data_IF_742868823259
#
_entry.id   IF_742868823259
#
_cell.length_a   1.000
_cell.length_b   1.000
_cell.length_c   1.000
_cell.angle_alpha   90.00
_cell.angle_beta   90.00
_cell.angle_gamma   90.00
#
_symmetry.space_group_name_H-M   'P 1'
#
loop_
_entity.id
_entity.type
_entity.pdbx_description
1 polymer ?
#
# COMPACT_ATOMS: atom_id res chain seq x y z
N UNK A 1 -7.74 4.51 -13.55
CA UNK A 1 -8.04 4.54 -12.19
C UNK A 1 -6.26 4.56 -11.54
N UNK A 2 -6.29 5.13 -10.30
CA UNK A 2 -5.68 5.13 -9.07
C UNK A 2 -6.25 4.93 -7.81
N UNK A 3 -6.18 3.58 -7.23
CA UNK A 3 -6.76 3.16 -6.00
C UNK A 3 -5.05 3.49 -5.77
N UNK A 4 -5.35 4.78 -4.45
CA UNK A 4 -3.57 4.86 -3.76
C UNK A 4 -3.74 3.06 -3.18
N UNK A 5 -2.48 2.20 -3.44
CA UNK A 5 -1.91 1.00 -3.05
C UNK A 5 -0.86 1.78 -2.11
N UNK A 6 -1.65 2.08 -0.75
CA UNK A 6 -0.76 2.08 0.41
C UNK A 6 -0.54 0.64 0.74
N UNK A 7 1.21 0.35 -0.03
CA UNK A 7 1.83 -0.36 0.08
C UNK A 7 2.28 -0.26 1.61
N UNK A 8 1.98 -0.74 2.28
CA UNK A 8 2.98 -0.79 3.69
C UNK A 8 4.20 -1.86 3.44
N UNK A 9 4.99 -1.42 3.95
CA UNK A 9 6.29 -2.32 3.77
C UNK A 9 5.82 -3.43 4.66
N UNK A 10 5.40 -4.47 3.94
CA UNK A 10 5.59 -5.94 4.12
C UNK A 10 6.92 -6.05 4.97
N UNK A 11 7.03 -6.53 6.01
CA UNK A 11 8.03 -6.74 7.49
C UNK A 11 8.90 -8.23 7.25
N UNK A 12 9.71 -8.61 6.35
CA UNK A 12 10.19 -9.65 7.33
C UNK A 12 11.39 -9.41 8.37
N UNK A 13 11.46 -10.26 8.87
CA UNK A 13 12.80 -10.93 9.67
C UNK A 13 14.11 -9.89 10.00
N UNK A 14 14.47 -10.39 10.81
CA UNK A 14 15.52 -11.50 12.18
C UNK A 14 14.98 -10.61 13.63
N UNK A 15 15.61 -10.39 14.76
CA UNK A 15 15.16 -9.77 15.44
C UNK A 15 15.86 -8.21 15.55
N UNK A 16 15.30 -7.18 15.47
CA UNK A 16 15.99 -5.95 15.47
C UNK A 16 17.43 -5.86 16.29
N UNK A 17 18.24 -5.34 15.99
CA UNK A 17 19.63 -5.69 17.34
C UNK A 17 19.51 -4.38 18.06
N UNK A 18 18.44 -3.45 17.58
CA UNK A 18 17.97 -2.05 18.46
C UNK A 18 16.43 -1.96 18.83
N UNK A 19 16.22 -1.98 19.84
CA UNK A 19 15.18 -1.76 20.23
C UNK A 19 14.26 -0.74 19.83
N UNK A 20 13.91 -0.64 18.32
CA UNK A 20 13.41 0.21 17.66
C UNK A 20 11.58 0.28 17.91
N UNK A 21 11.08 1.72 18.34
CA UNK A 21 9.78 2.46 18.36
C UNK A 21 9.27 3.35 17.38
N UNK A 22 10.08 3.49 16.38
CA UNK A 22 9.76 4.17 15.05
C UNK A 22 9.86 3.55 14.03
N UNK A 23 8.96 3.36 13.18
CA UNK A 23 9.22 2.95 11.74
C UNK A 23 8.20 4.26 10.78
N UNK A 24 9.63 4.50 10.09
CA UNK A 24 9.19 5.35 9.03
C UNK A 24 9.39 4.62 7.07
N UNK A 25 8.14 4.56 6.44
CA UNK A 25 8.58 4.49 5.19
C UNK A 25 7.63 5.42 4.19
N UNK A 26 8.38 4.84 2.82
CA UNK A 26 8.20 5.73 1.56
C UNK A 26 7.89 4.80 0.48
N UNK A 27 6.50 5.31 -0.45
CA UNK A 27 6.97 4.52 -1.57
C UNK A 27 6.46 5.13 -2.63
N UNK A 28 6.48 4.54 -4.06
CA UNK A 28 6.59 5.22 -5.40
C UNK A 28 5.96 4.20 -6.54
N UNK A 29 5.06 4.45 -7.18
CA UNK A 29 4.56 3.84 -8.20
C UNK A 29 3.98 3.84 -9.43
N UNK A 30 4.24 3.05 -10.02
CA UNK A 30 3.03 3.75 -11.34
C UNK A 30 2.87 2.85 -12.46
N UNK A 31 1.96 3.33 -14.00
CA UNK A 31 1.97 2.78 -14.67
C UNK A 31 2.23 3.95 -15.86
N UNK A 32 1.29 3.42 -17.09
CA UNK A 32 1.67 4.55 -18.24
C UNK A 32 1.01 6.13 -18.04
N UNK A 33 -0.22 5.12 -17.25
CA UNK A 33 -1.41 6.45 -16.88
C UNK A 33 -1.95 7.07 -16.06
N UNK A 34 -0.81 6.60 -14.75
CA UNK A 34 -1.53 6.98 -12.97
C UNK A 34 0.18 6.81 -12.66
N UNK A 35 0.23 7.92 -11.72
CA UNK A 35 1.57 7.41 -10.52
C UNK A 35 0.95 7.86 -8.90
N UNK A 36 1.78 7.21 -8.30
CA UNK A 36 1.40 8.06 -6.99
C UNK A 36 2.94 7.73 -6.22
N UNK A 37 2.60 8.78 -5.16
CA UNK A 37 3.44 8.84 -3.91
C UNK A 37 2.52 8.78 -2.60
N UNK A 38 3.52 8.25 -1.37
CA UNK A 38 3.25 8.03 -0.35
C UNK A 38 4.11 7.55 0.70
N UNK A 39 3.91 8.05 1.81
CA UNK A 39 4.78 8.00 3.23
C UNK A 39 3.88 7.58 4.46
N UNK A 40 4.29 7.05 5.67
CA UNK A 40 3.97 7.10 6.85
C UNK A 40 5.29 6.44 7.94
N UNK A 41 4.40 6.60 8.92
CA UNK A 41 5.39 6.16 10.17
C UNK A 41 3.73 5.26 11.02
N UNK A 42 4.60 4.88 11.66
CA UNK A 42 4.08 3.73 13.01
C UNK A 42 5.25 4.07 14.23
N UNK A 43 4.27 3.84 15.01
CA UNK A 43 4.71 4.64 16.55
C UNK A 43 4.55 3.24 17.32
N UNK A 44 5.07 2.98 18.30
CA UNK A 44 5.44 1.80 19.08
C UNK A 44 5.42 2.77 20.69
N UNK A 45 4.19 3.04 21.21
CA UNK A 45 4.49 3.87 22.69
C UNK A 45 4.64 3.27 23.82
N UNK A 46 4.95 2.14 24.60
CA UNK A 46 4.68 1.17 25.01
C UNK A 46 5.50 -0.18 25.33
N UNK A 47 5.89 -0.61 23.85
CA UNK A 47 6.92 -1.74 23.48
C UNK A 47 7.38 -1.29 22.40
N UNK A 48 8.71 -2.10 22.08
CA UNK A 48 9.49 -1.93 20.98
C UNK A 48 8.43 -2.75 19.49
N UNK A 49 8.76 -2.19 18.39
CA UNK A 49 8.29 -2.75 17.33
C UNK A 49 7.93 -4.01 17.22
N UNK A 50 9.47 -5.01 17.16
CA UNK A 50 9.57 -6.16 17.50
C UNK A 50 8.88 -7.25 18.30
N UNK A 51 8.28 -6.44 19.31
CA UNK A 51 7.23 -7.22 19.96
C UNK A 51 5.58 -6.67 19.84
N UNK A 52 5.16 -7.64 20.50
CA UNK A 52 3.28 -7.31 20.64
C UNK A 52 3.16 -5.99 21.68
N UNK A 53 1.97 -5.47 20.83
CA UNK A 53 1.70 -3.58 21.40
C UNK A 53 0.61 -3.21 20.92
N UNK A 54 0.28 -2.19 21.15
CA UNK A 54 -0.06 -1.14 20.43
C UNK A 54 0.50 -0.51 19.54
N UNK A 55 0.16 0.33 18.69
CA UNK A 55 0.87 1.00 17.48
C UNK A 55 -0.33 2.57 16.76
N UNK A 56 0.14 3.11 16.84
CA UNK A 56 0.11 4.57 16.20
C UNK A 56 0.18 4.56 14.91
N UNK A 57 -0.76 4.70 14.04
CA UNK A 57 -0.08 4.85 12.35
C UNK A 57 -0.55 6.11 11.89
N UNK A 58 0.08 6.65 11.16
CA UNK A 58 -0.02 8.42 10.21
C UNK A 58 0.32 7.81 8.62
N UNK A 59 -0.59 7.83 7.95
CA UNK A 59 -0.08 7.90 6.20
C UNK A 59 -0.75 9.14 5.51
N UNK A 60 -0.14 9.17 4.41
CA UNK A 60 -0.09 10.14 3.60
C UNK A 60 0.03 10.06 2.29
N UNK A 61 -0.61 10.35 1.22
CA UNK A 61 0.28 10.38 -0.21
C UNK A 61 -0.59 11.15 -1.40
N UNK A 62 -0.20 11.43 -2.73
CA UNK A 62 -0.40 12.21 -3.36
C UNK A 62 -0.54 11.40 -4.87
N UNK A 63 -1.71 11.38 -5.77
CA UNK A 63 -0.89 11.05 -6.92
C UNK A 63 -2.06 11.44 -8.08
N UNK A 64 -1.32 11.03 -9.09
CA UNK A 64 -2.46 11.63 -10.82
C UNK A 64 -2.82 10.32 -11.09
N UNK A 65 -3.77 10.55 -12.12
CA UNK A 65 -4.11 9.73 -13.50
C UNK A 65 -4.69 10.36 -14.00
N UNK A 66 -5.05 9.83 -15.60
CA UNK A 66 -5.62 10.05 -16.91
C UNK A 66 -6.37 8.84 -16.97
N UNK A 67 -7.69 9.83 -17.30
CA UNK A 67 -8.59 8.83 -17.68
C UNK A 67 -9.91 9.23 -19.03
N UNK A 68 -10.54 8.07 -19.91
CA UNK A 68 -11.44 8.90 -20.68
C UNK A 68 -12.45 9.45 -20.21
N UNK A 69 -12.93 10.22 -20.10
CA UNK A 69 -14.31 10.62 -19.51
C UNK A 69 -15.59 10.30 -20.37
N UNK A 70 -16.78 10.75 -19.83
CA UNK A 70 -18.01 10.24 -20.53
C UNK A 70 -18.68 11.29 -21.06
N UNK A 71 -19.87 11.14 -21.22
CA UNK A 71 -20.88 12.29 -21.68
C UNK A 71 -20.66 13.46 -21.58
N UNK A 72 -20.94 13.61 -20.18
CA UNK A 72 -21.11 14.19 -18.90
C UNK A 72 -20.18 15.36 -18.63
N UNK A 73 -18.72 14.77 -19.07
CA UNK A 73 -17.09 15.02 -19.08
C UNK A 73 -16.89 16.09 -20.71
N UNK A 74 -18.09 15.87 -21.48
CA UNK A 74 -18.11 16.42 -22.90
C UNK A 74 -16.91 15.14 -23.52
N UNK A 75 -16.84 13.84 -23.64
CA UNK A 75 -16.07 12.80 -23.92
C UNK A 75 -14.68 13.34 -24.37
N UNK A 76 -13.92 14.32 -23.33
CA UNK A 76 -12.68 14.46 -22.73
C UNK A 76 -11.90 13.65 -22.35
N UNK A 77 -10.71 13.82 -22.34
CA UNK A 77 -9.51 13.53 -21.79
C UNK A 77 -9.35 14.31 -19.76
N UNK A 78 -10.15 13.14 -19.27
CA UNK A 78 -10.13 14.02 -17.86
C UNK A 78 -8.38 13.61 -17.38
N UNK A 79 -8.20 14.53 -16.08
CA UNK A 79 -7.36 14.58 -15.75
C UNK A 79 -7.48 14.68 -14.14
N UNK A 80 -7.09 13.43 -12.98
CA UNK A 80 -7.82 13.75 -12.33
C UNK A 80 -6.29 13.08 -11.15
N UNK A 81 -6.33 13.99 -9.86
CA UNK A 81 -5.65 14.34 -8.62
C UNK A 81 -5.99 13.32 -7.68
N UNK A 82 -5.20 12.62 -6.91
CA UNK A 82 -5.72 12.23 -5.42
C UNK A 82 -4.72 12.78 -4.59
N UNK A 83 -4.85 13.10 -3.37
CA UNK A 83 -4.84 13.38 -1.96
C UNK A 83 -4.96 12.54 -1.13
N UNK A 84 -4.95 11.77 0.12
CA UNK A 84 -5.40 11.33 1.49
C UNK A 84 -4.26 10.97 2.32
N UNK A 85 -4.89 11.06 3.54
CA UNK A 85 -4.04 11.25 4.70
C UNK A 85 -4.79 10.13 5.84
N UNK A 86 -4.44 9.39 6.50
CA UNK A 86 -4.95 8.18 7.64
C UNK A 86 -4.05 8.64 9.12
N UNK A 87 -5.47 8.43 9.86
CA UNK A 87 -4.75 8.30 11.33
C UNK A 87 -5.90 7.05 12.08
N UNK A 88 -4.71 6.40 12.11
CA UNK A 88 -4.88 4.88 12.65
C UNK A 88 -4.32 4.54 13.83
N UNK A 89 -5.03 3.84 15.06
CA UNK A 89 -4.61 3.15 15.97
C UNK A 89 -5.12 1.33 15.76
N UNK A 90 -3.70 0.53 15.90
CA UNK A 90 -3.44 -0.45 16.03
C UNK A 90 -2.80 -1.70 17.20
N UNK A 91 -3.38 -3.03 16.45
CA UNK A 91 -2.36 -3.57 18.03
C UNK A 91 -1.39 -4.52 17.12
N UNK A 92 -0.54 -4.85 17.53
CA UNK A 92 0.71 -5.89 16.52
C UNK A 92 0.69 -7.09 17.77
N UNK A 93 0.86 -8.55 16.86
CA UNK A 93 0.57 -9.30 17.85
C UNK A 93 1.93 -10.45 16.94
N UNK A 94 2.76 -10.94 18.12
CA UNK A 94 3.59 -11.87 17.18
C UNK A 94 3.47 -13.60 17.81
N UNK A 95 3.55 -14.59 16.63
CA UNK A 95 3.87 -15.98 16.98
C UNK A 95 4.51 -16.43 16.56
N UNK A 96 5.19 -17.57 16.81
CA UNK A 96 6.50 -18.39 16.57
C UNK A 96 6.81 -17.93 14.90
N UNK A 97 6.19 -18.26 13.85
CA UNK A 97 6.14 -17.85 12.34
C UNK A 97 5.56 -16.91 11.70
N UNK A 98 4.56 -15.79 12.76
CA UNK A 98 3.84 -15.32 12.16
C UNK A 98 3.84 -13.44 12.51
N UNK A 99 3.42 -12.92 11.85
CA UNK A 99 3.26 -11.36 12.51
C UNK A 99 2.04 -11.23 12.33
N UNK A 100 1.36 -10.58 12.85
CA UNK A 100 -0.22 -9.85 12.45
C UNK A 100 0.05 -8.65 13.31
N UNK A 101 -0.53 -7.79 12.31
CA UNK A 101 -0.91 -5.82 12.46
C UNK A 101 -2.62 -6.02 12.23
N UNK A 102 -3.09 -5.30 13.14
CA UNK A 102 -4.51 -4.94 12.72
C UNK A 102 -4.83 -3.17 13.19
N UNK A 103 -5.34 -2.37 12.21
CA UNK A 103 -5.36 -0.95 12.32
C UNK A 103 -6.68 -0.81 11.93
N UNK A 104 -7.24 0.24 12.96
CA UNK A 104 -8.84 1.02 12.75
C UNK A 104 -8.78 3.11 12.89
N UNK A 105 -9.17 3.38 12.02
CA UNK A 105 -8.90 4.79 12.34
C UNK A 105 -10.00 5.76 11.38
N UNK A 106 -9.32 6.64 11.27
CA UNK A 106 -9.88 7.63 9.98
C UNK A 106 -9.16 7.63 8.97
N UNK A 107 -9.86 8.61 7.92
CA UNK A 107 -9.48 8.67 6.29
C UNK A 107 -9.98 9.72 6.20
N UNK A 108 -9.12 10.82 5.39
CA UNK A 108 -9.57 11.55 4.36
C UNK A 108 -8.93 11.44 2.91
N UNK A 109 -9.86 11.59 2.06
CA UNK A 109 -9.44 11.72 0.77
C UNK A 109 -10.29 12.32 -0.30
N UNK A 110 -9.20 12.92 -1.08
CA UNK A 110 -9.41 14.09 -1.67
C UNK A 110 -9.42 13.75 -3.02
N UNK A 111 -10.65 14.08 -4.36
CA UNK A 111 -9.87 14.19 -6.03
C UNK A 111 -10.59 15.41 -6.05
N UNK A 112 -9.72 15.67 -7.10
CA UNK A 112 -9.44 17.14 -7.88
C UNK A 112 -9.53 16.52 -9.67
N UNK A 113 -10.89 16.58 -10.27
CA UNK A 113 -10.90 15.99 -11.58
C UNK A 113 -11.15 17.73 -12.73
N UNK A 114 -9.95 17.50 -13.64
CA UNK A 114 -9.93 18.45 -14.80
C UNK A 114 -10.09 17.77 -16.41
N UNK A 115 -11.29 18.11 -17.30
CA UNK A 115 -12.27 18.94 -16.60
C UNK A 115 -13.34 18.09 -15.34
N UNK A 116 -14.16 18.47 -15.10
CA UNK A 116 -15.35 18.36 -14.04
C UNK A 116 -16.07 17.06 -14.53
N UNK A 117 -15.69 16.20 -14.05
CA UNK A 117 -16.97 14.96 -14.12
C UNK A 117 -17.88 14.65 -13.14
N UNK A 118 -18.66 14.95 -13.00
CA UNK A 118 -19.80 15.06 -12.24
C UNK A 118 -20.45 13.22 -12.46
N UNK A 119 -20.07 12.64 -13.41
CA UNK A 119 -20.70 11.11 -13.37
C UNK A 119 -19.59 10.66 -12.48
N UNK A 120 -18.28 11.38 -11.99
CA UNK A 120 -17.21 10.31 -11.14
C UNK A 120 -17.66 9.80 -9.84
N UNK A 121 -17.69 8.73 -9.61
CA UNK A 121 -18.24 8.57 -7.95
C UNK A 121 -17.64 8.79 -6.78
N UNK A 122 -16.24 9.20 -7.57
CA UNK A 122 -15.26 9.78 -6.01
C UNK A 122 -14.92 11.06 -6.15
N UNK A 123 -15.65 11.76 -7.21
CA UNK A 123 -15.14 13.37 -7.49
C UNK A 123 -15.22 14.36 -5.83
N UNK A 124 -14.43 14.82 -5.47
CA UNK A 124 -14.41 16.25 -3.85
C UNK A 124 -14.18 15.12 -3.32
N UNK A 125 -14.07 16.09 -2.23
CA UNK A 125 -13.67 15.13 -0.87
C UNK A 125 -14.53 14.50 0.24
N UNK A 126 -14.01 13.31 0.60
CA UNK A 126 -14.48 12.51 1.20
C UNK A 126 -13.62 12.47 3.06
N UNK A 127 -14.71 12.26 3.85
CA UNK A 127 -13.85 11.36 5.35
C UNK A 127 -14.72 10.31 5.97
N UNK A 128 -14.15 9.15 6.15
CA UNK A 128 -14.35 7.98 6.44
C UNK A 128 -13.74 7.64 7.61
N UNK A 129 -14.15 6.07 7.72
CA UNK A 129 -13.80 5.29 8.55
C UNK A 129 -12.33 4.31 7.75
N UNK A 130 -11.72 3.64 8.69
CA UNK A 130 -10.41 3.19 7.60
C UNK A 130 -9.99 1.68 8.84
N UNK A 131 -9.85 0.80 8.01
CA UNK A 131 -9.12 -0.45 8.41
C UNK A 131 -8.32 -1.58 7.77
N UNK A 132 -7.23 -1.51 8.48
CA UNK A 132 -6.29 -2.24 7.68
C UNK A 132 -5.58 -3.23 8.79
N UNK A 133 -5.15 -4.83 7.36
CA UNK A 133 -4.62 -5.42 7.95
C UNK A 133 -3.35 -5.84 7.46
N UNK A 134 -2.50 -6.47 8.37
CA UNK A 134 -1.12 -6.18 7.78
C UNK A 134 -0.39 -8.07 8.45
N UNK A 135 -0.62 -8.66 7.54
CA UNK A 135 0.42 -10.43 7.73
C UNK A 135 1.72 -10.68 7.46
N UNK A 136 2.60 -11.14 7.92
CA UNK A 136 3.89 -11.95 8.08
C UNK A 136 3.67 -13.37 8.10
N UNK A 137 4.01 -14.46 7.59
CA UNK A 137 4.44 -15.47 7.38
C UNK A 137 5.52 -16.18 7.21
N UNK A 138 6.64 -16.74 7.80
CA UNK A 138 7.53 -17.29 7.55
C UNK A 138 7.21 -18.63 7.68
N UNK A 139 7.23 -19.06 6.09
CA UNK A 139 6.31 -20.62 5.84
C UNK A 139 8.04 -21.27 6.08
N UNK A 140 9.16 -21.26 5.52
CA UNK A 140 10.02 -21.97 5.95
C UNK A 140 11.22 -20.84 6.14
N UNK A 141 12.61 -21.68 6.75
CA UNK A 141 13.75 -20.67 6.61
C UNK A 141 14.26 -19.46 5.80
N UNK A 142 13.85 -20.52 4.47
CA UNK A 142 14.04 -19.36 3.24
C UNK A 142 12.99 -18.84 2.55
N UNK A 143 11.77 -18.97 2.95
CA UNK A 143 10.12 -18.43 2.08
C UNK A 143 8.77 -18.10 3.21
N UNK A 144 8.68 -17.15 2.19
CA UNK A 144 8.01 -16.20 3.32
C UNK A 144 6.47 -15.71 2.69
N UNK A 145 5.54 -15.65 3.10
CA UNK A 145 4.25 -14.66 2.91
C UNK A 145 3.67 -13.51 3.15
N UNK A 146 3.47 -12.35 2.20
CA UNK A 146 3.41 -11.51 3.22
C UNK A 146 1.84 -10.86 2.84
N UNK A 147 0.72 -10.53 3.43
CA UNK A 147 -0.80 -9.88 2.98
C UNK A 147 -0.73 -8.80 3.62
N UNK A 148 -1.20 -7.64 2.64
CA UNK A 148 -1.38 -6.39 3.29
C UNK A 148 -3.35 -6.22 2.99
N UNK A 149 -3.83 -5.67 3.62
CA UNK A 149 -5.00 -5.85 2.95
C UNK A 149 -5.66 -4.43 3.56
N UNK A 150 -6.33 -3.37 2.70
CA UNK A 150 -7.46 -2.13 3.39
C UNK A 150 -8.61 -1.78 2.61
N UNK A 151 -9.50 -1.63 3.67
CA UNK A 151 -10.53 -0.26 3.39
C UNK A 151 -10.87 0.81 3.74
N UNK A 152 -11.09 1.58 3.44
CA UNK A 152 -11.83 3.34 3.66
C UNK A 152 -13.05 3.19 2.85
N UNK A 153 -14.32 3.58 3.94
CA UNK A 153 -15.26 4.25 3.66
C UNK A 153 -15.65 5.60 3.02
N UNK A 154 -14.37 6.33 2.70
CA UNK A 154 -14.45 7.00 1.44
C UNK A 154 -13.92 6.77 0.30
N UNK A 155 -15.09 6.90 -0.45
CA UNK A 155 -15.17 6.26 -1.61
C UNK A 155 -14.78 5.16 -1.93
N UNK A 156 -15.63 4.17 -0.72
CA UNK A 156 -15.39 2.84 -1.10
C UNK A 156 -13.94 2.33 -1.36
N UNK A 157 -12.71 2.81 -0.68
CA UNK A 157 -11.58 2.84 -1.37
C UNK A 157 -10.62 1.61 -0.68
N UNK A 158 -10.32 0.68 -1.47
CA UNK A 158 -10.18 -1.00 -0.88
C UNK A 158 -8.28 -1.08 -1.80
N UNK A 159 -7.57 -1.72 -1.05
CA UNK A 159 -6.28 -2.13 -1.16
C UNK A 159 -5.88 -3.89 -0.90
N UNK A 160 -5.60 -4.17 -1.66
CA UNK A 160 -4.90 -5.73 -1.22
C UNK A 160 -3.50 -5.84 -2.03
N UNK A 161 -2.66 -6.94 -1.23
CA UNK A 161 -1.74 -7.11 -1.41
C UNK A 161 -1.20 -8.39 -1.32
N UNK A 162 -0.62 -9.36 -1.88
CA UNK A 162 -0.33 -10.71 -1.64
C UNK A 162 1.28 -10.47 -2.30
N UNK A 163 2.60 -11.01 -1.61
CA UNK A 163 3.69 -11.02 -1.71
C UNK A 163 4.12 -12.89 -0.99
N UNK A 164 4.90 -13.40 -2.17
CA UNK A 164 5.00 -14.53 -1.78
C UNK A 164 6.89 -14.70 -2.18
N UNK A 165 7.87 -14.56 -1.35
CA UNK A 165 9.48 -14.39 -1.36
C UNK A 165 9.90 -15.51 -0.34
N UNK A 166 11.47 -15.75 -1.31
CA UNK A 166 12.19 -16.79 -1.59
C UNK A 166 13.87 -16.22 -0.79
N UNK A 167 14.44 -16.37 -0.18
CA UNK A 167 15.60 -15.70 0.43
C UNK A 167 17.17 -16.44 -0.68
N UNK A 168 17.28 -15.76 -1.50
CA UNK A 168 18.10 -16.02 -1.96
C UNK A 168 19.51 -15.92 -1.37
N UNK A 169 19.62 -15.02 -0.78
CA UNK A 169 20.59 -14.79 0.33
C UNK A 169 19.84 -13.90 1.73
N UNK A 170 20.66 -13.81 2.85
CA UNK A 170 19.89 -13.88 4.34
C UNK A 170 19.57 -12.58 4.19
N UNK A 171 20.07 -11.30 3.57
CA UNK A 171 19.70 -9.92 3.01
C UNK A 171 18.99 -9.69 1.89
N UNK A 172 19.01 -11.02 0.93
CA UNK A 172 17.96 -10.12 -0.58
C UNK A 172 17.18 -11.43 -0.51
N UNK A 173 16.06 -11.19 -0.61
CA UNK A 173 14.80 -11.93 -1.37
C UNK A 173 14.32 -11.49 -2.66
N UNK A 174 13.53 -12.67 -3.15
CA UNK A 174 13.08 -12.69 -4.95
C UNK A 174 11.75 -12.91 -4.40
N UNK A 175 11.25 -12.45 -5.23
CA UNK A 175 9.81 -13.16 -5.39
C UNK A 175 8.90 -12.61 -6.35
N UNK A 176 7.37 -13.33 -5.90
CA UNK A 176 5.81 -12.85 -7.00
C UNK A 176 5.25 -12.19 -6.09
N UNK A 177 4.59 -11.01 -6.69
CA UNK A 177 3.19 -10.39 -5.82
C UNK A 177 1.99 -10.38 -6.87
N UNK A 178 0.92 -10.27 -6.03
CA UNK A 178 -0.60 -10.24 -6.65
C UNK A 178 -0.99 -8.71 -5.70
N UNK A 179 -1.96 -7.98 -6.23
CA UNK A 179 -3.01 -6.78 -5.65
C UNK A 179 -4.01 -6.79 -6.34
N UNK A 180 -5.15 -6.39 -5.80
CA UNK A 180 -6.33 -5.89 -6.29
C UNK A 180 -6.97 -4.25 -5.64
N UNK A 181 -6.86 -3.74 -5.96
CA UNK A 181 -7.23 -1.97 -5.94
C UNK A 181 -8.08 -1.39 -6.56
N UNK A 182 -9.01 -0.85 -5.61
CA UNK A 182 -10.05 -0.02 -6.17
C UNK A 182 -10.86 1.35 -5.05
N UNK A 183 -12.36 1.71 -5.65
CA UNK A 183 -12.67 2.40 -4.95
C UNK A 183 -14.13 2.64 -5.63
N UNK A 184 -15.05 3.30 -5.36
CA UNK A 184 -16.28 3.25 -5.99
C UNK A 184 -16.67 3.44 -7.80
N UNK A 185 -15.86 3.83 -8.40
CA UNK A 185 -15.52 3.51 -9.61
C UNK A 185 -15.32 2.82 -10.15
N UNK A 186 -13.82 2.05 -9.81
CA UNK A 186 -13.05 1.44 -10.77
C UNK A 186 -12.59 0.06 -9.59
N UNK A 187 -12.28 -1.26 -10.36
CA UNK A 187 -11.46 -2.08 -10.06
C UNK A 187 -10.10 -2.43 -10.78
N UNK A 188 -9.01 -2.79 -9.93
CA UNK A 188 -7.85 -2.94 -11.22
C UNK A 188 -6.85 -3.83 -9.76
N UNK A 189 -6.65 -4.84 -11.18
CA UNK A 189 -5.57 -5.90 -10.40
C UNK A 189 -4.34 -5.39 -11.10
N UNK A 190 -2.95 -5.97 -9.93
CA UNK A 190 -1.78 -5.99 -10.77
C UNK A 190 -0.97 -7.51 -10.58
N UNK A 191 -0.37 -8.22 -10.98
CA UNK A 191 0.45 -9.30 -11.13
C UNK A 191 2.07 -9.16 -11.04
N UNK A 192 2.98 -9.29 -10.74
CA UNK A 192 4.49 -9.04 -10.61
C UNK A 192 5.40 -9.72 -10.11
N UNK A 193 6.42 -8.97 -10.00
CA UNK A 193 7.72 -9.83 -9.37
C UNK A 193 8.43 -8.75 -8.75
N UNK A 194 9.36 -9.37 -7.71
CA UNK A 194 9.94 -7.89 -6.45
C UNK A 194 11.37 -8.47 -6.07
N UNK A 195 12.15 -7.42 -5.69
CA UNK A 195 13.19 -7.89 -5.26
C UNK A 195 12.98 -6.99 -3.73
N UNK A 196 13.80 -7.21 -2.53
CA UNK A 196 13.49 -6.98 -1.52
C UNK A 196 14.75 -7.21 -0.83
N UNK A 197 15.57 -6.23 -0.60
CA UNK A 197 16.78 -5.85 0.28
C UNK A 197 16.75 -5.68 1.21
N UNK A 198 17.34 -6.26 2.54
CA UNK A 198 17.13 -5.41 4.05
C UNK A 198 18.42 -5.69 5.03
N UNK A 199 18.34 -4.59 5.47
CA UNK A 199 19.81 -4.40 6.28
C UNK A 199 19.14 -4.38 7.87
N UNK A 200 20.30 -4.19 9.46
CA UNK A 200 19.66 -3.80 10.13
C UNK A 200 18.84 -3.05 10.83
N UNK A 201 18.62 -2.04 10.25
CA UNK A 201 17.66 -0.67 10.23
C UNK A 201 16.56 -0.57 9.27
N UNK A 202 16.57 -1.42 8.00
CA UNK A 202 15.39 -1.10 7.55
C UNK A 202 15.54 -1.97 5.98
N UNK A 203 15.03 -1.66 4.99
CA UNK A 203 14.51 -2.86 3.94
C UNK A 203 14.39 -1.46 2.82
N UNK A 204 14.43 -1.78 1.14
CA UNK A 204 14.24 -1.40 -0.17
C UNK A 204 13.69 -2.62 -0.91
N UNK A 205 12.58 -2.42 -1.73
CA UNK A 205 11.97 -3.03 -2.10
C UNK A 205 11.83 -2.35 -3.52
N UNK A 206 12.03 -3.23 -4.78
CA UNK A 206 11.68 -2.83 -5.96
C UNK A 206 10.63 -3.85 -6.62
N UNK A 207 9.22 -3.84 -6.91
CA UNK A 207 8.45 -4.59 -7.95
C UNK A 207 8.06 -3.69 -9.43
N UNK A 208 7.72 -4.75 -10.23
CA UNK A 208 7.52 -4.61 -11.59
C UNK A 208 6.99 -6.01 -12.04
N UNK A 209 6.00 -5.52 -12.90
CA UNK A 209 5.13 -6.50 -13.63
C UNK A 209 3.80 -5.66 -14.60
N UNK A 210 2.84 -6.21 -14.52
CA UNK A 210 1.53 -5.79 -15.08
C UNK A 210 0.58 -5.81 -13.79
N UNK A 211 -0.66 -4.30 -14.64
CA UNK A 211 -1.83 -3.81 -14.11
C UNK A 211 -3.04 -3.72 -15.10
N UNK A 212 -4.25 -4.33 -15.30
CA UNK A 212 -5.03 -4.25 -15.72
C UNK A 212 -6.52 -4.32 -14.89
N UNK A 213 -6.95 -4.15 -15.44
CA UNK A 213 -8.82 -3.98 -15.45
C UNK A 213 -9.32 -4.84 -16.52
N UNK A 214 -10.43 -5.86 -15.88
CA UNK A 214 -10.97 -7.04 -16.75
C UNK A 214 -11.77 -5.95 -17.58
N UNK A 215 -12.05 -5.07 -17.87
CA UNK A 215 -12.56 -4.15 -19.31
C UNK A 215 -11.81 -3.48 -19.67
N UNK A 216 -10.19 -3.37 -19.55
CA UNK A 216 -9.19 -2.43 -19.79
C UNK A 216 -7.76 -2.80 -19.74
N UNK A 217 -7.19 -2.62 -21.09
CA UNK A 217 -5.70 -3.38 -21.48
C UNK A 217 -4.80 -3.11 -20.40
N UNK A 218 -4.08 -4.39 -20.40
CA UNK A 218 -2.57 -4.25 -19.31
C UNK A 218 -1.68 -3.49 -19.37
N UNK A 219 -1.50 -2.59 -18.59
CA UNK A 219 -0.28 -1.33 -18.80
C UNK A 219 0.93 -2.25 -17.88
N UNK A 220 2.27 -2.64 -18.43
CA UNK A 220 3.43 -2.40 -17.20
C UNK A 220 3.30 -1.17 -15.75
N UNK A 221 3.67 -2.04 -14.70
CA UNK A 221 4.02 -1.22 -13.81
C UNK A 221 5.38 -1.28 -12.92
N UNK A 222 5.60 -0.30 -12.13
CA UNK A 222 6.34 0.00 -11.48
C UNK A 222 6.71 0.06 -10.14
N UNK A 223 7.11 0.04 -8.92
CA UNK A 223 7.24 0.20 -7.52
C UNK A 223 8.10 0.47 -6.67
N UNK A 224 8.28 1.24 -5.94
CA UNK A 224 9.66 1.35 -4.85
C UNK A 224 8.85 1.92 -3.69
N UNK A 225 9.43 0.70 -2.77
CA UNK A 225 9.23 0.70 -1.38
C UNK A 225 10.39 0.81 -0.46
N UNK A 226 10.39 2.00 0.63
CA UNK A 226 11.60 2.31 1.26
C UNK A 226 11.71 2.29 2.59
N UNK A 227 11.96 1.55 3.74
CA UNK A 227 11.54 1.51 5.09
C UNK A 227 13.15 1.62 6.02
N UNK A 228 12.81 2.59 6.97
CA UNK A 228 13.69 2.57 7.78
C UNK A 228 13.13 2.22 9.63
N UNK A 229 13.77 1.67 10.87
CA UNK A 229 13.73 1.63 12.01
C UNK A 229 14.59 2.44 12.98
N UNK A 230 13.47 2.81 13.79
CA UNK A 230 14.55 3.73 14.53
C UNK A 230 13.95 3.51 16.33
#
# INVERSE_FOLDING_TARGET
MLAIACASPAVSAPPDPVPSRLEVWAGAGGTSHAWSLYSGFTYAPFAPLATDGWRLRMVGGYGEYRYQGGPAAGDAAVHGTVAFADALVGYQTRFATAIIKAFAGVNADLHGLVPDDPDNAVSGDAIGWKLALEGWLDLTPATWAALDLSYASAHDTYASRLRLGYRVWPALSLGLEAGAFGNAESDSGRGGAFVRYQWAGGEISLSAGVSGDIERPTNPYGALVWLIRY
#
